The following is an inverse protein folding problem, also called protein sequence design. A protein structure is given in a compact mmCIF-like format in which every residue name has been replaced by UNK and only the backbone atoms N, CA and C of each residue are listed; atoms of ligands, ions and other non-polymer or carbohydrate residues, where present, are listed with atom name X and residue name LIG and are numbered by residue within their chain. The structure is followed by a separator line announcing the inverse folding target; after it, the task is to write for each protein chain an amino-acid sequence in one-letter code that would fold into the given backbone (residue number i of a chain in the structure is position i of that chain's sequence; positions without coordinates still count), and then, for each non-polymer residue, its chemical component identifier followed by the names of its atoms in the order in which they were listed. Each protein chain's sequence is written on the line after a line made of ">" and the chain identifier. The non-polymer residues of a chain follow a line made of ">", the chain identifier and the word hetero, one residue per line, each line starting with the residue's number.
data_IF_859043607037
#
_entry.id   IF_859043607037
#
_cell.length_a   1.000
_cell.length_b   1.000
_cell.length_c   1.000
_cell.angle_alpha   90.00
_cell.angle_beta   90.00
_cell.angle_gamma   90.00
#
_symmetry.space_group_name_H-M   'P 1'
#
loop_
_entity.id
_entity.type
_entity.pdbx_description
1 polymer ?
#
# COMPACT_ATOMS: atom_id res chain seq x y z
N UNK A 1 16.57 -1.24 -21.53
CA UNK A 1 17.18 0.19 -20.52
C UNK A 1 16.30 -0.14 -19.13
N UNK A 2 17.25 -0.58 -18.56
CA UNK A 2 17.04 -0.71 -16.71
C UNK A 2 16.32 0.60 -16.03
N UNK A 3 15.52 0.75 -15.85
CA UNK A 3 14.80 2.37 -15.02
C UNK A 3 15.54 1.56 -13.73
N UNK A 4 16.51 2.49 -13.69
CA UNK A 4 16.49 2.21 -11.85
C UNK A 4 15.84 2.69 -11.54
N UNK A 5 14.58 1.62 -10.85
CA UNK A 5 13.48 2.13 -9.96
C UNK A 5 14.15 2.66 -8.38
N UNK A 6 14.87 4.02 -8.14
CA UNK A 6 14.71 4.76 -7.46
C UNK A 6 13.33 4.32 -6.47
N UNK A 7 13.90 4.10 -4.90
CA UNK A 7 13.06 4.13 -4.01
C UNK A 7 12.07 5.07 -3.65
N UNK A 8 11.03 5.27 -4.11
CA UNK A 8 9.73 6.00 -3.97
C UNK A 8 9.24 6.38 -2.44
N UNK A 9 8.72 7.15 -1.87
CA UNK A 9 8.64 8.08 -0.89
C UNK A 9 7.03 8.19 -1.04
N UNK A 10 5.95 7.69 -0.02
CA UNK A 10 4.45 7.90 -0.12
C UNK A 10 4.00 8.14 1.24
N UNK A 11 3.77 9.53 1.51
CA UNK A 11 2.91 9.84 2.96
C UNK A 11 1.63 9.27 2.76
N UNK A 12 1.15 9.06 4.16
CA UNK A 12 -0.23 8.62 4.30
C UNK A 12 -1.18 9.95 4.63
N UNK A 13 -2.02 9.92 3.90
CA UNK A 13 -2.61 11.33 3.98
C UNK A 13 -3.99 11.19 4.60
N UNK A 14 -4.44 11.77 6.20
CA UNK A 14 -6.09 11.65 6.46
C UNK A 14 -6.80 12.84 6.02
N UNK A 15 -7.83 13.13 6.02
CA UNK A 15 -8.58 14.05 6.33
C UNK A 15 -7.58 15.58 5.45
N UNK A 16 -7.13 14.97 3.93
CA UNK A 16 -6.27 16.27 3.44
C UNK A 16 -5.16 16.37 4.03
N UNK A 17 -4.48 16.22 4.89
CA UNK A 17 -3.79 16.23 5.77
C UNK A 17 -2.32 15.30 5.57
N UNK A 18 -1.20 15.76 6.00
CA UNK A 18 0.14 14.77 5.60
C UNK A 18 -0.10 14.14 6.81
N UNK A 19 0.11 12.35 7.00
CA UNK A 19 0.29 11.90 8.48
C UNK A 19 2.14 11.74 8.50
N UNK A 20 2.15 11.78 10.40
CA UNK A 20 3.42 10.76 10.32
C UNK A 20 3.69 9.95 9.63
N UNK A 21 3.11 9.00 8.90
CA UNK A 21 3.52 7.74 8.38
C UNK A 21 3.76 7.72 6.84
N UNK A 22 4.89 7.25 6.84
CA UNK A 22 5.62 7.04 5.29
C UNK A 22 5.72 5.48 4.88
N UNK A 23 5.78 5.38 3.93
CA UNK A 23 5.52 4.12 2.63
C UNK A 23 6.31 4.16 1.58
N UNK A 24 7.94 3.43 1.73
CA UNK A 24 8.91 3.54 1.23
C UNK A 24 8.16 2.29 -0.28
N UNK A 25 8.08 2.44 -1.40
CA UNK A 25 8.00 1.66 -2.62
C UNK A 25 8.82 2.05 -3.54
N UNK A 26 9.11 1.53 -4.73
CA UNK A 26 9.07 1.46 -6.14
C UNK A 26 7.78 1.94 -7.00
N UNK A 27 6.51 1.57 -6.47
CA UNK A 27 5.30 1.83 -7.25
C UNK A 27 4.57 2.09 -6.09
N UNK A 28 3.57 2.70 -6.59
CA UNK A 28 2.27 3.39 -5.35
C UNK A 28 1.55 2.50 -4.77
N UNK A 29 0.71 1.50 -5.58
CA UNK A 29 0.15 0.38 -5.37
C UNK A 29 0.88 -0.75 -4.12
N UNK A 30 2.28 -0.61 -4.42
CA UNK A 30 2.99 -1.75 -3.24
C UNK A 30 2.99 -0.88 -2.15
N UNK A 31 3.02 0.67 -2.03
CA UNK A 31 2.77 1.32 -0.69
C UNK A 31 1.79 1.33 -0.37
N UNK A 32 0.56 1.11 -1.49
CA UNK A 32 -0.63 1.28 -1.09
C UNK A 32 -1.29 -0.44 -0.25
N UNK A 33 -0.05 -1.16 -0.80
CA UNK A 33 -0.46 -2.93 0.34
C UNK A 33 0.11 -2.96 1.48
N UNK A 34 1.28 -1.90 1.73
CA UNK A 34 1.49 -2.13 2.63
C UNK A 34 0.67 -1.04 4.05
N UNK A 35 -0.16 -0.34 3.75
CA UNK A 35 -0.84 0.46 4.10
C UNK A 35 -2.13 -0.20 4.48
N UNK A 36 -3.10 -0.82 3.64
CA UNK A 36 -3.24 -1.92 3.73
C UNK A 36 -3.65 -3.39 4.96
N UNK A 37 -2.04 -3.76 4.93
CA UNK A 37 -1.96 -4.41 5.46
C UNK A 37 -1.74 -3.96 7.12
N UNK A 38 -1.23 -2.60 7.37
CA UNK A 38 -1.98 -2.29 8.90
C UNK A 38 -3.09 -1.89 9.30
N UNK A 39 -4.24 -2.06 8.26
CA UNK A 39 -5.50 -1.86 8.33
C UNK A 39 -6.69 -0.47 7.85
N UNK A 40 -5.44 -0.20 7.42
CA UNK A 40 -5.50 1.43 6.47
C UNK A 40 -6.76 0.90 4.85
N UNK A 41 -8.18 1.11 5.06
CA UNK A 41 -8.97 1.08 4.49
C UNK A 41 -9.40 1.99 2.98
N UNK A 42 -9.50 3.29 3.64
CA UNK A 42 -9.22 4.42 2.52
C UNK A 42 -8.03 5.22 2.30
N UNK A 43 -7.08 4.64 1.44
CA UNK A 43 -5.59 4.51 1.71
C UNK A 43 -5.41 6.35 0.81
N UNK A 44 -4.99 7.26 0.82
CA UNK A 44 -4.69 8.62 0.20
C UNK A 44 -2.73 8.58 0.42
N UNK A 45 -2.48 8.30 -1.16
CA UNK A 45 -0.82 8.34 -0.87
C UNK A 45 0.05 9.76 -1.21
N UNK A 46 0.01 10.49 -0.86
CA UNK A 46 1.20 11.82 -1.67
C UNK A 46 2.48 11.03 -1.80
N UNK A 47 3.22 11.25 -3.23
CA UNK A 47 4.49 11.44 -3.83
C UNK A 47 5.05 12.14 -3.57
N UNK A 48 6.39 11.56 -2.51
CA UNK A 48 7.03 13.18 -2.18
C UNK A 48 8.07 13.73 -3.05
N UNK A 49 8.01 14.72 -3.56
CA UNK A 49 8.60 15.13 -4.67
C UNK A 49 7.64 15.84 -5.45
N UNK A 50 6.41 15.34 -5.24
CA UNK A 50 5.06 15.73 -6.11
C UNK A 50 4.12 16.14 -5.70
N UNK A 51 3.52 16.94 -6.28
CA UNK A 51 1.81 16.94 -6.65
C UNK A 51 0.75 15.57 -6.37
N UNK A 52 1.21 14.83 -6.68
CA UNK A 52 0.15 13.26 -6.79
C UNK A 52 0.00 13.18 -5.50
N UNK A 53 -1.78 12.86 -5.89
CA UNK A 53 -2.06 11.59 -4.69
C UNK A 53 -2.67 10.79 -4.70
N UNK A 54 -2.04 9.53 -4.79
CA UNK A 54 -2.85 8.25 -5.35
C UNK A 54 -3.67 7.59 -4.19
N UNK A 55 -5.25 7.39 -4.55
CA UNK A 55 -6.06 6.96 -4.03
C UNK A 55 -6.14 5.25 -4.35
N UNK A 56 -6.29 4.87 -3.35
CA UNK A 56 -6.46 3.54 -3.05
C UNK A 56 -8.17 3.04 -2.21
N UNK A 57 -8.77 2.31 -2.10
CA UNK A 57 -9.33 1.31 -1.52
C UNK A 57 -8.79 -0.34 -0.89
N UNK A 58 -8.28 -0.30 0.18
CA UNK A 58 -7.95 -1.08 0.80
C UNK A 58 -8.43 -2.48 1.60
N UNK A 59 -8.42 -3.09 1.49
CA UNK A 59 -8.77 -4.40 2.73
C UNK A 59 -7.84 -5.50 2.40
N UNK A 60 -8.74 -6.48 3.56
CA UNK A 60 -7.43 -7.69 4.20
C UNK A 60 -9.10 -9.02 3.97
N UNK A 61 -8.62 -9.73 3.23
CA UNK A 61 -8.73 -11.39 3.10
C UNK A 61 -8.16 -12.18 4.20
N UNK A 62 -8.53 -13.32 4.60
CA UNK A 62 -7.80 -14.44 5.48
C UNK A 62 -8.08 -15.46 4.46
N UNK A 63 -6.96 -15.76 4.02
CA UNK A 63 -7.08 -16.89 3.06
C UNK A 63 -6.42 -18.01 3.37
N UNK A 64 -6.61 -19.16 3.09
CA UNK A 64 -5.84 -20.71 2.99
C UNK A 64 -4.30 -20.07 2.92
N UNK A 65 -3.99 -20.89 3.67
CA UNK A 65 -1.89 -21.06 3.58
C UNK A 65 -1.61 -22.00 2.34
N UNK A 66 -1.00 -21.57 1.20
CA UNK A 66 -0.83 -22.84 -0.02
C UNK A 66 -0.26 -23.89 0.61
N UNK A 67 -0.20 -24.83 -0.37
CA UNK A 67 -0.07 -26.28 -0.09
C UNK A 67 1.79 -26.55 0.09
N UNK A 68 2.32 -25.53 -0.31
CA UNK A 68 4.14 -25.81 -0.03
C UNK A 68 4.02 -24.41 1.42
N UNK A 69 3.17 -24.05 1.97
CA UNK A 69 3.72 -23.25 3.35
C UNK A 69 4.03 -24.23 4.56
N UNK A 70 4.83 -23.24 5.47
CA UNK A 70 6.00 -23.97 6.12
C UNK A 70 5.40 -24.23 7.53
N UNK A 71 5.43 -25.21 8.41
CA UNK A 71 5.09 -25.92 9.14
C UNK A 71 4.04 -24.91 10.66
N UNK A 72 5.21 -24.15 10.31
CA UNK A 72 4.53 -22.99 11.45
C UNK A 72 4.10 -22.11 10.82
N UNK A 73 3.41 -21.96 10.10
CA UNK A 73 2.51 -20.82 9.65
C UNK A 73 0.93 -22.02 9.98
N UNK A 74 0.31 -20.45 10.19
CA UNK A 74 -1.38 -21.24 10.22
C UNK A 74 -1.85 -21.54 9.02
N UNK A 75 -3.06 -22.01 9.66
CA UNK A 75 -3.84 -22.49 8.12
C UNK A 75 -4.16 -21.31 7.72
N UNK A 76 -4.74 -20.35 7.95
CA UNK A 76 -5.05 -19.36 7.07
C UNK A 76 -4.10 -18.02 7.87
N UNK A 77 -4.09 -17.22 6.96
CA UNK A 77 -3.20 -15.64 6.91
C UNK A 77 -4.07 -14.90 6.06
N UNK A 78 -3.60 -13.62 6.70
CA UNK A 78 -4.57 -12.63 6.30
C UNK A 78 -3.50 -11.58 4.73
N UNK A 79 -4.23 -11.69 4.24
CA UNK A 79 -3.39 -11.21 2.45
C UNK A 79 -4.91 -9.65 2.56
N UNK A 80 -3.52 -8.85 2.23
CA UNK A 80 -3.83 -7.39 1.84
C UNK A 80 -4.08 -7.24 0.43
N UNK A 81 -5.20 -6.71 0.35
CA UNK A 81 -5.48 -6.07 -1.17
C UNK A 81 -5.69 -5.04 -1.24
N UNK A 82 -5.55 -3.98 -2.27
CA UNK A 82 -5.67 -2.69 -2.84
C UNK A 82 -6.69 -2.80 -4.15
N UNK A 83 -7.19 -1.67 -4.31
CA UNK A 83 -8.18 -1.17 -5.77
C UNK A 83 -7.56 0.15 -5.72
N UNK A 84 -7.25 0.44 -7.19
CA UNK A 84 -7.03 2.36 -7.32
C UNK A 84 -8.57 2.67 -7.87
N UNK A 85 -8.64 4.04 -7.38
CA UNK A 85 -9.91 4.72 -7.20
C UNK A 85 -9.55 5.56 -8.06
N UNK A 86 -8.32 6.24 -7.73
CA UNK A 86 -7.87 7.20 -8.74
C UNK A 86 -6.11 8.31 -8.11
N UNK A 87 -6.46 9.60 -8.47
CA UNK A 87 -5.04 10.48 -8.73
C UNK A 87 -5.60 11.43 -8.24
N UNK A 88 -5.42 12.32 -7.32
CA UNK A 88 -5.83 13.53 -7.25
C UNK A 88 -4.32 14.12 -7.27
N UNK A 89 -4.75 15.71 -7.48
CA UNK A 89 -3.66 16.63 -7.08
C UNK A 89 -4.49 17.57 -5.90
N UNK A 90 -2.51 18.06 -5.36
CA UNK A 90 -2.70 19.26 -4.76
C UNK A 90 -2.06 20.26 -5.02
#
# INVERSE_FOLDING_TARGET
>A
MLKMSGKKYFVLMENGDDTSQVFVNNQPRGAALKAARRGHTNIQLRERGTNRVHCFDGWRDLVAKGAGGPAYLPDKIWKANVKKTGIKRL
#
